data_IF_079466867848
#
_entry.id   IF_079466867848
#
_cell.length_a   1.000
_cell.length_b   1.000
_cell.length_c   1.000
_cell.angle_alpha   90.00
_cell.angle_beta   90.00
_cell.angle_gamma   90.00
#
_symmetry.space_group_name_H-M   'P 1'
#
loop_
_entity.id
_entity.type
_entity.pdbx_description
1 polymer ?
#
# COMPACT_ATOMS: atom_id res chain seq x y z
N UNK A 1 -16.62 -3.76 12.89
CA UNK A 1 -15.37 -3.51 12.05
C UNK A 1 -14.56 -4.83 11.60
N UNK A 2 -14.19 -5.08 10.37
CA UNK A 2 -13.42 -6.02 9.77
C UNK A 2 -11.85 -5.69 9.54
N UNK A 3 -10.91 -6.10 10.43
CA UNK A 3 -9.92 -6.58 10.03
C UNK A 3 -9.21 -7.49 9.59
N UNK A 4 -8.67 -7.62 7.95
CA UNK A 4 -8.37 -8.65 7.21
C UNK A 4 -6.25 -8.82 7.25
N UNK A 5 -5.58 -9.73 7.54
CA UNK A 5 -4.61 -10.22 7.50
C UNK A 5 -3.91 -10.48 6.82
N UNK A 6 -3.45 -10.22 5.61
CA UNK A 6 -2.23 -11.51 4.76
C UNK A 6 -1.59 -11.87 5.20
N UNK A 7 -1.02 -12.70 5.46
CA UNK A 7 -0.20 -13.32 5.25
C UNK A 7 1.04 -14.45 4.64
N UNK A 8 2.06 -14.02 4.28
CA UNK A 8 2.33 -14.55 3.47
C UNK A 8 4.16 -15.73 3.86
N UNK A 9 4.31 -16.52 4.58
CA UNK A 9 5.31 -16.64 5.43
C UNK A 9 5.50 -15.60 6.49
N UNK A 10 4.53 -15.51 7.44
CA UNK A 10 4.89 -14.41 8.44
C UNK A 10 5.52 -14.79 9.40
N UNK A 11 5.81 -16.27 9.91
CA UNK A 11 6.15 -16.61 10.76
C UNK A 11 5.15 -16.74 12.33
N UNK A 12 5.93 -16.28 13.32
CA UNK A 12 5.36 -15.74 15.00
C UNK A 12 4.82 -14.07 14.68
N UNK A 13 5.37 -13.25 13.87
CA UNK A 13 4.52 -11.99 13.21
C UNK A 13 3.30 -12.16 13.53
N UNK A 14 2.81 -12.90 12.57
CA UNK A 14 1.14 -13.51 11.85
C UNK A 14 0.40 -13.47 13.59
N UNK A 15 1.01 -14.18 14.52
CA UNK A 15 -0.05 -14.31 15.62
C UNK A 15 0.65 -13.26 16.43
N UNK A 16 1.57 -12.71 16.77
CA UNK A 16 1.93 -11.28 17.14
C UNK A 16 0.63 -10.20 17.00
N UNK A 17 0.57 -10.33 15.67
CA UNK A 17 -0.59 -9.36 14.92
C UNK A 17 -1.69 -9.73 15.34
N UNK A 18 -2.24 -10.81 15.44
CA UNK A 18 -3.81 -11.48 15.45
C UNK A 18 -3.97 -11.01 17.22
N UNK A 19 -3.20 -11.48 18.19
CA UNK A 19 -3.02 -10.90 18.90
C UNK A 19 -3.10 -9.65 19.15
N UNK A 20 -2.61 -8.56 19.28
CA UNK A 20 -2.61 -7.12 19.26
C UNK A 20 -4.12 -6.89 18.67
N UNK A 21 -4.81 -7.18 17.63
CA UNK A 21 -5.77 -7.08 17.52
C UNK A 21 -7.17 -7.64 17.88
N UNK A 22 -7.02 -8.55 19.01
CA UNK A 22 -8.16 -9.13 19.86
C UNK A 22 -7.95 -8.55 21.42
N UNK A 23 -6.91 -7.83 21.04
CA UNK A 23 -6.65 -7.16 22.58
C UNK A 23 -7.29 -5.52 22.68
N UNK A 24 -7.70 -5.01 21.61
CA UNK A 24 -8.43 -3.72 20.71
C UNK A 24 -9.76 -3.56 22.41
N UNK A 25 -9.36 -2.00 22.83
CA UNK A 25 -10.66 -1.82 23.55
C UNK A 25 -12.13 -1.82 23.00
N UNK A 26 -11.98 -1.86 21.60
CA UNK A 26 -13.44 -2.50 20.95
C UNK A 26 -13.28 -3.50 20.24
N UNK A 27 -14.66 -4.66 20.21
CA UNK A 27 -14.15 -5.24 19.05
C UNK A 27 -14.24 -5.33 18.01
N UNK A 28 -13.11 -6.08 17.20
CA UNK A 28 -13.11 -6.27 16.24
C UNK A 28 -13.18 -7.30 15.61
N UNK A 29 -14.05 -8.22 14.31
CA UNK A 29 -13.15 -9.42 13.27
C UNK A 29 -12.27 -9.66 12.91
N UNK A 30 -11.69 -10.32 13.26
CA UNK A 30 -10.67 -10.54 12.67
C UNK A 30 -10.22 -11.94 11.51
N UNK A 31 -9.88 -11.59 10.12
CA UNK A 31 -9.85 -12.42 9.55
C UNK A 31 -8.00 -12.59 8.36
N UNK A 32 -8.42 -13.64 8.44
CA UNK A 32 -6.36 -14.20 8.27
C UNK A 32 -6.53 -14.31 6.81
N UNK A 33 -6.13 -14.25 5.84
CA UNK A 33 -6.04 -14.78 4.36
C UNK A 33 -4.32 -15.59 4.39
N UNK A 34 -4.29 -16.77 4.07
CA UNK A 34 -2.98 -17.48 3.71
C UNK A 34 -3.01 -17.07 2.33
N UNK A 35 -1.79 -16.92 1.70
CA UNK A 35 -1.58 -16.42 0.43
C UNK A 35 -0.07 -17.73 0.08
N UNK A 36 -0.66 -19.06 0.56
CA UNK A 36 0.07 -20.25 0.14
C UNK A 36 1.50 -19.83 0.83
N UNK A 37 1.61 -19.68 2.18
CA UNK A 37 2.48 -19.88 3.06
C UNK A 37 3.12 -21.25 3.08
N UNK A 38 4.44 -21.34 3.10
CA UNK A 38 5.03 -22.90 3.09
C UNK A 38 5.99 -23.08 4.59
N UNK A 39 5.68 -21.74 5.67
CA UNK A 39 6.18 -21.95 7.21
C UNK A 39 5.33 -22.60 7.69
N UNK A 40 5.33 -22.53 9.55
CA UNK A 40 4.44 -22.93 10.12
C UNK A 40 3.88 -21.95 10.43
N UNK A 41 3.61 -20.64 9.70
CA UNK A 41 2.59 -19.11 10.54
C UNK A 41 1.16 -19.97 10.86
N UNK A 42 0.59 -20.63 10.25
CA UNK A 42 -0.88 -20.76 9.98
C UNK A 42 -0.89 -21.68 10.70
N UNK A 43 0.21 -22.89 11.17
CA UNK A 43 0.02 -24.17 12.46
C UNK A 43 0.13 -23.71 13.72
N UNK A 44 1.17 -22.52 13.73
CA UNK A 44 1.43 -22.04 14.69
C UNK A 44 -0.15 -20.97 15.65
N UNK A 45 -0.64 -20.37 14.20
CA UNK A 45 -1.87 -19.85 14.59
C UNK A 45 -2.50 -20.60 15.35
N UNK A 46 -3.37 -21.57 14.17
CA UNK A 46 -4.28 -22.69 15.00
C UNK A 46 -4.30 -23.08 16.44
N UNK A 47 -2.55 -23.81 16.67
CA UNK A 47 -2.62 -23.72 18.13
C UNK A 47 -2.82 -23.28 19.35
N UNK A 48 -2.57 -21.73 19.00
CA UNK A 48 -3.07 -21.09 20.57
C UNK A 48 -4.75 -20.68 20.17
N UNK A 49 -5.39 -21.04 19.56
CA UNK A 49 -6.99 -21.68 19.42
C UNK A 49 -7.82 -19.76 19.75
N UNK A 50 -6.82 -18.68 18.83
CA UNK A 50 -7.33 -17.82 18.86
C UNK A 50 -8.78 -17.28 17.91
N UNK A 51 -10.06 -16.30 18.36
CA UNK A 51 -11.32 -15.96 18.24
C UNK A 51 -10.55 -15.20 16.63
N UNK A 52 -10.50 -15.87 15.34
CA UNK A 52 -9.79 -15.30 14.13
C UNK A 52 -10.66 -15.92 13.18
N UNK A 53 -10.98 -15.55 11.75
CA UNK A 53 -11.17 -16.65 10.78
C UNK A 53 -10.19 -16.97 9.65
N UNK A 54 -9.70 -18.61 9.87
CA UNK A 54 -8.34 -18.25 8.61
C UNK A 54 -8.81 -18.91 7.18
N UNK A 55 -8.49 -18.23 6.13
CA UNK A 55 -9.14 -18.44 4.68
C UNK A 55 -7.71 -18.45 3.78
N UNK A 56 -7.63 -20.29 3.95
CA UNK A 56 -6.21 -20.95 3.39
C UNK A 56 -6.32 -21.02 1.99
N UNK A 57 -5.65 -20.22 1.17
CA UNK A 57 -5.43 -20.03 -0.31
C UNK A 57 -4.55 -20.88 -0.95
N UNK A 58 -4.69 -21.76 -2.00
CA UNK A 58 -4.26 -22.71 -2.78
C UNK A 58 -2.52 -22.17 -3.23
N UNK A 59 -2.87 -20.84 -3.69
CA UNK A 59 -1.76 -20.01 -4.48
C UNK A 59 -1.57 -19.17 -3.65
N UNK A 60 -0.16 -18.41 -4.43
CA UNK A 60 0.10 -17.04 -3.92
C UNK A 60 -0.55 -16.12 -5.02
N UNK A 61 -1.51 -15.89 -4.75
CA UNK A 61 -2.08 -14.63 -5.35
C UNK A 61 -1.72 -13.06 -5.63
N UNK A 62 -0.32 -12.92 -5.13
CA UNK A 62 0.53 -11.48 -4.90
C UNK A 62 -0.80 -10.68 -3.72
N UNK A 63 -0.31 -9.62 -3.68
CA UNK A 63 -1.00 -8.62 -2.55
C UNK A 63 -2.20 -8.15 -3.19
N UNK A 64 -2.37 -8.07 -3.85
CA UNK A 64 -3.27 -7.36 -4.67
C UNK A 64 -4.60 -8.93 -4.59
N UNK A 65 -4.30 -9.57 -4.97
CA UNK A 65 -5.38 -10.98 -5.06
C UNK A 65 -5.58 -10.96 -3.92
N UNK A 66 -4.73 -11.21 -3.04
CA UNK A 66 -5.07 -11.74 -1.39
C UNK A 66 -6.12 -10.22 -0.53
N UNK A 67 -5.33 -9.33 -1.09
CA UNK A 67 -6.86 -8.06 -0.72
C UNK A 67 -8.10 -8.37 -1.29
N UNK A 68 -8.08 -8.87 -2.69
CA UNK A 68 -9.74 -9.11 -3.01
C UNK A 68 -10.15 -10.30 -2.39
N UNK A 69 -9.56 -11.68 -1.84
CA UNK A 69 -9.85 -12.23 -1.34
C UNK A 69 -10.30 -12.22 0.25
N UNK A 70 -9.45 -11.17 0.82
CA UNK A 70 -10.41 -10.33 1.87
C UNK A 70 -11.30 -10.23 1.81
N UNK A 71 -11.80 -9.00 0.85
CA UNK A 71 -12.95 -7.75 0.80
C UNK A 71 -13.96 -8.62 0.02
N UNK A 72 -13.68 -9.91 -0.18
CA UNK A 72 -14.98 -11.16 -0.40
C UNK A 72 -15.34 -11.24 0.64
N UNK A 73 -14.94 -11.66 1.81
CA UNK A 73 -14.98 -11.86 3.32
C UNK A 73 -15.36 -11.07 4.22
N UNK A 74 -15.54 -9.98 3.51
CA UNK A 74 -15.91 -8.81 4.57
C UNK A 74 -16.89 -8.05 4.59
N UNK A 75 -17.66 -7.68 5.56
CA UNK A 75 -19.19 -6.97 5.53
C UNK A 75 -19.53 -6.08 6.38
N UNK A 76 -18.22 -5.50 6.92
CA UNK A 76 -18.40 -4.94 7.96
C UNK A 76 -18.79 -3.09 7.26
N UNK A 77 -19.15 -2.39 7.51
CA UNK A 77 -19.21 -0.96 7.03
C UNK A 77 -17.43 -0.03 7.24
N UNK A 78 -16.63 -0.56 7.94
CA UNK A 78 -15.76 0.03 8.52
C UNK A 78 -14.60 -1.58 7.90
N UNK A 79 -14.01 -1.04 6.78
CA UNK A 79 -12.79 -2.54 6.71
C UNK A 79 -11.19 -2.17 6.81
N UNK A 80 -10.46 -2.70 7.26
CA UNK A 80 -8.95 -2.73 7.07
C UNK A 80 -8.20 -4.08 6.83
N UNK A 81 -7.24 -3.37 5.56
CA UNK A 81 -6.67 -4.42 5.13
C UNK A 81 -4.87 -4.15 5.92
N UNK A 82 -4.25 -5.52 6.23
CA UNK A 82 -3.16 -5.25 6.55
C UNK A 82 -2.01 -6.39 6.32
N UNK A 83 -1.00 -5.96 6.61
CA UNK A 83 -0.08 -7.11 6.76
C UNK A 83 0.28 -7.74 7.97
N UNK A 84 0.77 -8.71 8.17
CA UNK A 84 0.74 -9.67 9.31
C UNK A 84 2.37 -9.41 10.52
N UNK A 85 3.06 -8.36 9.63
CA UNK A 85 4.01 -7.96 10.48
C UNK A 85 3.91 -6.86 11.25
N UNK A 86 2.70 -6.15 11.82
CA UNK A 86 2.13 -5.56 12.09
C UNK A 86 1.73 -5.43 13.69
N UNK A 87 2.39 -4.67 14.68
CA UNK A 87 1.42 -4.46 16.07
C UNK A 87 0.68 -3.04 16.17
N UNK A 88 -0.67 -3.65 16.42
CA UNK A 88 -1.46 -2.36 16.89
C UNK A 88 -1.52 -2.13 18.44
N UNK A 89 -1.81 -0.55 18.87
CA UNK A 89 -2.01 -0.05 19.51
C UNK A 89 -3.14 -0.44 20.16
N UNK A 90 -3.17 -0.88 21.61
CA UNK A 90 -4.48 -1.33 22.31
C UNK A 90 -5.69 -0.66 22.26
N UNK A 91 -5.63 0.97 21.75
CA UNK A 91 -6.75 2.18 21.84
C UNK A 91 -6.85 1.96 20.11
N UNK A 92 -6.10 1.59 19.10
CA UNK A 92 -6.15 1.97 17.97
C UNK A 92 -7.32 1.60 17.17
N UNK A 93 -8.10 0.62 17.29
CA UNK A 93 -9.34 0.51 16.52
C UNK A 93 -10.71 1.85 17.52
N UNK A 94 -10.53 1.87 18.65
CA UNK A 94 -11.36 3.44 19.41
C UNK A 94 -11.11 4.33 18.30
N UNK A 95 -9.69 4.88 18.18
CA UNK A 95 -9.43 5.83 17.65
C UNK A 95 -9.81 6.42 16.09
N UNK A 96 -9.76 4.64 15.40
CA UNK A 96 -10.09 5.20 14.22
C UNK A 96 -11.17 5.18 13.98
N UNK A 97 -11.78 4.40 14.66
CA UNK A 97 -13.55 4.82 14.86
C UNK A 97 -14.00 5.80 14.62
N UNK A 98 -13.86 6.45 16.02
CA UNK A 98 -13.80 7.65 16.23
C UNK A 98 -13.10 9.07 15.18
N UNK A 99 -12.29 8.54 14.72
CA UNK A 99 -11.91 9.46 13.36
C UNK A 99 -12.94 9.15 11.94
N UNK A 100 -13.33 8.36 11.68
CA UNK A 100 -14.70 7.86 11.14
C UNK A 100 -15.75 8.86 11.36
N UNK A 101 -16.27 8.61 12.41
CA UNK A 101 -16.93 9.22 12.81
C UNK A 101 -16.73 10.98 12.88
N UNK A 102 -15.56 11.91 13.11
CA UNK A 102 -15.85 13.00 12.91
C UNK A 102 -15.47 13.38 11.54
N UNK A 103 -15.50 12.50 10.50
CA UNK A 103 -14.94 12.58 9.50
C UNK A 103 -15.93 11.82 8.11
N UNK A 104 -17.39 12.26 8.48
CA UNK A 104 -18.46 11.03 7.76
C UNK A 104 -18.58 11.15 6.26
N UNK A 105 -17.95 12.09 5.77
CA UNK A 105 -17.29 12.05 4.02
C UNK A 105 -15.70 11.82 4.15
N UNK A 106 -14.98 11.08 4.89
CA UNK A 106 -14.46 10.55 4.84
C UNK A 106 -14.32 9.03 4.36
N UNK A 107 -13.81 8.95 3.12
CA UNK A 107 -13.92 6.91 2.61
C UNK A 107 -12.94 6.26 3.09
N UNK A 108 -11.54 6.94 3.47
CA UNK A 108 -10.64 6.07 4.21
C UNK A 108 -9.43 6.70 5.25
N UNK A 109 -9.41 6.22 6.27
CA UNK A 109 -8.57 6.76 7.37
C UNK A 109 -7.34 6.00 7.82
N UNK A 110 -6.35 7.10 7.38
CA UNK A 110 -4.65 6.48 7.47
C UNK A 110 -4.74 6.87 8.97
N UNK A 111 -3.71 5.79 9.37
CA UNK A 111 -3.37 5.47 10.63
C UNK A 111 -1.86 5.93 10.72
N UNK A 112 -1.12 5.94 11.96
CA UNK A 112 -0.28 6.57 11.68
C UNK A 112 1.08 4.88 12.22
N UNK A 113 1.47 5.12 11.20
CA UNK A 113 2.57 3.98 11.08
C UNK A 113 3.67 4.17 11.76
N UNK A 114 4.41 3.29 12.53
CA UNK A 114 5.73 4.07 13.03
C UNK A 114 6.78 2.39 13.62
N UNK A 115 7.65 3.12 13.72
CA UNK A 115 8.87 1.62 14.65
C UNK A 115 8.30 2.21 16.24
N UNK A 116 8.74 1.45 17.23
CA UNK A 116 8.62 1.18 18.63
C UNK A 116 9.39 2.45 19.00
N UNK A 117 10.90 2.14 18.30
CA UNK A 117 11.83 3.70 18.70
C UNK A 117 11.38 5.12 18.75
N UNK A 118 9.98 4.84 17.60
CA UNK A 118 9.44 6.43 17.18
C UNK A 118 10.04 6.81 16.11
N UNK A 119 10.71 5.86 15.03
CA UNK A 119 10.67 6.37 13.49
C UNK A 119 9.44 6.40 12.56
N UNK A 120 8.77 6.96 12.13
CA UNK A 120 7.98 6.90 11.10
C UNK A 120 8.22 6.76 10.14
N UNK A 121 7.20 5.43 9.79
CA UNK A 121 7.26 5.04 8.61
C UNK A 121 5.98 5.33 7.75
N UNK A 122 5.24 5.99 8.22
CA UNK A 122 4.06 6.56 6.74
C UNK A 122 3.13 7.75 7.88
N UNK A 123 2.97 8.46 7.19
CA UNK A 123 1.40 9.61 7.69
C UNK A 123 0.47 9.32 6.23
N UNK A 124 1.10 9.06 5.33
CA UNK A 124 0.22 9.17 4.21
C UNK A 124 1.33 8.68 3.09
N UNK A 125 0.76 9.42 1.72
CA UNK A 125 1.58 8.80 0.40
C UNK A 125 1.88 9.80 -0.62
N UNK A 126 3.14 10.43 -1.08
CA UNK A 126 3.34 11.87 -1.64
C UNK A 126 4.30 11.56 -3.19
N UNK A 127 4.03 11.68 -4.36
CA UNK A 127 4.89 11.87 -5.15
C UNK A 127 5.66 13.10 -5.83
N UNK A 128 6.62 12.01 -6.41
CA UNK A 128 7.49 13.17 -7.09
C UNK A 128 6.41 13.43 -8.47
N UNK A 129 7.55 14.05 -9.45
CA UNK A 129 6.87 14.48 -11.11
C UNK A 129 6.43 13.45 -12.01
N UNK A 130 7.28 11.95 -11.52
CA UNK A 130 7.48 11.16 -12.28
C UNK A 130 6.04 10.30 -11.76
N UNK A 131 5.01 10.10 -10.88
CA UNK A 131 4.79 9.26 -10.32
C UNK A 131 5.50 8.57 -8.88
N UNK A 132 6.56 8.63 -8.64
CA UNK A 132 7.47 8.09 -7.58
C UNK A 132 6.48 8.18 -6.33
N UNK A 133 5.85 7.58 -6.00
CA UNK A 133 5.47 6.88 -4.36
C UNK A 133 6.28 7.37 -3.33
N UNK A 134 6.39 8.11 -2.39
CA UNK A 134 7.35 8.05 -1.10
C UNK A 134 6.19 8.23 0.17
N UNK A 135 6.31 7.54 0.89
CA UNK A 135 5.71 7.81 2.11
C UNK A 135 6.26 9.12 2.83
N UNK A 136 5.42 9.75 3.37
CA UNK A 136 5.36 11.14 4.06
C UNK A 136 5.78 10.52 4.99
N UNK A 137 6.50 11.59 5.90
CA UNK A 137 7.52 11.88 7.18
C UNK A 137 8.55 10.12 7.37
N UNK A 138 8.08 9.83 6.28
CA UNK A 138 9.34 8.18 6.49
C UNK A 138 10.68 8.04 6.90
N UNK A 139 10.88 7.84 8.12
CA UNK A 139 12.70 7.93 8.22
C UNK A 139 12.57 8.88 9.44
N UNK A 140 11.56 10.06 9.46
CA UNK A 140 11.41 10.72 10.92
C UNK A 140 11.31 10.41 11.90
N UNK A 141 11.99 11.32 13.06
CA UNK A 141 11.46 11.03 14.48
C UNK A 141 10.40 11.12 14.29
N UNK A 142 8.81 11.02 15.35
CA UNK A 142 7.83 11.43 15.74
C UNK A 142 7.78 12.82 16.20
N UNK A 143 8.74 13.31 16.87
CA UNK A 143 9.21 14.78 17.57
C UNK A 143 9.11 15.93 16.36
N UNK A 144 9.89 15.16 14.89
CA UNK A 144 9.92 16.05 14.13
C UNK A 144 8.91 16.35 13.08
N UNK A 145 8.23 14.82 13.22
CA UNK A 145 7.34 14.68 11.91
C UNK A 145 5.97 15.81 11.84
N UNK A 146 5.85 16.12 10.93
CA UNK A 146 4.37 16.38 11.05
C UNK A 146 2.96 15.73 10.82
N UNK A 147 2.77 15.89 12.42
CA UNK A 147 1.66 14.36 12.55
C UNK A 147 0.08 15.02 12.78
N UNK A 148 -0.25 16.58 12.51
CA UNK A 148 -1.41 16.62 12.91
C UNK A 148 -2.59 16.11 11.72
N UNK A 149 -3.53 15.90 12.30
CA UNK A 149 -4.57 15.61 11.50
C UNK A 149 -4.98 16.60 10.31
N UNK A 150 -4.87 15.85 9.04
CA UNK A 150 -4.85 16.23 7.91
C UNK A 150 -5.11 15.47 6.75
N UNK A 151 -5.64 16.12 5.76
CA UNK A 151 -6.12 15.33 4.49
C UNK A 151 -4.97 14.72 3.63
N UNK A 152 -4.73 13.61 3.15
CA UNK A 152 -3.31 12.95 2.77
C UNK A 152 -3.95 11.84 1.50
N UNK A 153 -3.44 11.65 0.84
CA UNK A 153 -3.71 10.82 -0.86
C UNK A 153 -4.46 9.83 -0.39
N UNK A 154 -3.58 8.59 0.30
CA UNK A 154 -4.07 7.44 0.62
C UNK A 154 -3.49 6.74 2.07
N UNK A 155 -3.81 5.41 2.48
CA UNK A 155 -2.83 4.82 3.08
C UNK A 155 -1.81 4.66 3.13
N UNK A 156 -1.31 3.86 3.80
CA UNK A 156 0.19 3.44 3.51
C UNK A 156 -0.41 1.69 3.29
N UNK A 157 0.20 1.24 2.36
CA UNK A 157 0.33 -0.39 1.97
C UNK A 157 0.35 -0.95 2.88
N UNK A 158 0.65 -1.06 3.78
CA UNK A 158 0.90 -1.75 5.04
C UNK A 158 -0.38 -1.91 5.96
N UNK A 159 -1.20 -0.77 6.07
CA UNK A 159 -2.55 -0.75 6.47
C UNK A 159 -3.57 0.17 5.49
N UNK A 160 -4.40 -0.46 5.09
CA UNK A 160 -5.55 0.41 4.60
C UNK A 160 -6.95 0.36 5.47
N UNK A 161 -7.35 1.33 5.86
CA UNK A 161 -8.80 1.18 6.27
C UNK A 161 -9.54 2.60 5.56
N UNK A 162 -10.77 1.89 5.63
CA UNK A 162 -11.50 2.34 4.50
C UNK A 162 -13.89 1.84 4.84
N UNK A 163 -14.52 2.54 4.34
CA UNK A 163 -15.53 2.61 4.05
C UNK A 163 -16.19 1.48 3.13
N UNK A 164 -16.64 0.55 3.43
CA UNK A 164 -17.12 -0.42 2.28
C UNK A 164 -17.58 0.21 1.24
N UNK A 165 -18.39 1.29 1.04
CA UNK A 165 -19.07 1.72 0.09
C UNK A 165 -17.88 2.59 -0.40
N UNK A 166 -17.08 3.31 -0.23
CA UNK A 166 -15.42 4.01 -0.78
C UNK A 166 -14.71 2.45 -1.82
N UNK A 167 -14.79 1.43 -0.91
CA UNK A 167 -14.28 -0.18 -1.49
C UNK A 167 -14.68 -0.42 -2.87
N UNK A 168 -16.11 -0.23 -2.50
CA UNK A 168 -17.10 -1.03 -3.62
C UNK A 168 -16.94 0.32 -4.97
N UNK A 169 -16.80 1.26 -4.89
CA UNK A 169 -16.74 2.50 -5.70
C UNK A 169 -15.62 2.45 -6.46
N UNK A 170 -14.29 2.36 -5.52
CA UNK A 170 -13.01 2.65 -6.25
C UNK A 170 -12.85 1.05 -7.03
N UNK A 171 -13.74 -0.45 -6.37
CA UNK A 171 -13.27 -1.27 -7.27
C UNK A 171 -12.43 -2.24 -6.49
N UNK A 172 -12.40 -3.77 -7.28
CA UNK A 172 -11.24 -4.93 -7.08
C UNK A 172 -10.12 -3.83 -7.41
N UNK A 173 -8.84 -4.28 -6.38
CA UNK A 173 -7.69 -4.10 -6.81
C UNK A 173 -7.30 -4.84 -8.37
N UNK A 174 -6.31 -4.53 -8.91
CA UNK A 174 -5.70 -5.63 -10.11
C UNK A 174 -5.13 -6.48 -9.82
N UNK A 175 -5.25 -7.82 -9.83
CA UNK A 175 -4.41 -8.95 -9.25
C UNK A 175 -3.17 -9.30 -9.99
N UNK A 176 -3.02 -8.50 -11.68
CA UNK A 176 -1.81 -8.44 -12.24
C UNK A 176 -0.68 -7.55 -11.57
N UNK A 177 -1.11 -6.61 -11.49
CA UNK A 177 -0.11 -5.72 -10.54
C UNK A 177 0.56 -7.01 -9.19
N UNK A 178 0.07 -7.74 -8.98
CA UNK A 178 0.78 -8.60 -8.15
C UNK A 178 1.15 -8.26 -6.93
N UNK A 179 2.43 -7.61 -6.56
CA UNK A 179 3.09 -6.35 -5.62
C UNK A 179 3.87 -5.44 -6.14
N UNK A 180 3.39 -4.27 -5.19
CA UNK A 180 3.60 -2.93 -5.12
C UNK A 180 3.04 -2.16 -6.09
N UNK A 181 2.81 -0.61 -5.90
CA UNK A 181 2.06 0.13 -6.50
C UNK A 181 0.38 -0.20 -6.44
N UNK A 182 -0.19 -1.43 -6.18
CA UNK A 182 -1.05 -1.61 -6.15
C UNK A 182 -2.53 -1.08 -5.90
N UNK A 183 -1.69 -0.38 -4.61
CA UNK A 183 -2.92 0.33 -3.34
C UNK A 183 -2.48 1.63 -3.83
N UNK A 184 -1.67 2.03 -4.22
CA UNK A 184 -1.41 3.28 -4.93
C UNK A 184 -2.21 3.34 -6.72
N UNK A 185 -2.52 2.62 -7.48
CA UNK A 185 -3.33 2.51 -8.24
C UNK A 185 -4.72 3.00 -7.69
N UNK A 186 -5.33 2.01 -6.72
CA UNK A 186 -6.53 1.76 -6.03
C UNK A 186 -7.24 3.31 -5.62
N UNK A 187 -6.24 4.05 -4.53
CA UNK A 187 -6.37 5.06 -3.88
C UNK A 187 -6.30 6.63 -5.32
N UNK A 188 -6.02 5.93 -6.35
CA UNK A 188 -6.21 7.16 -7.73
C UNK A 188 -7.56 6.73 -7.56
N UNK A 189 -8.35 5.75 -7.85
CA UNK A 189 -9.50 4.81 -8.36
C UNK A 189 -10.74 5.70 -6.80
N UNK A 190 -10.03 5.88 -5.95
CA UNK A 190 -10.45 5.78 -4.34
C UNK A 190 -11.36 7.63 -4.38
N UNK A 191 -10.15 8.47 -4.51
CA UNK A 191 -10.19 9.96 -5.27
C UNK A 191 -10.47 10.03 -6.34
N UNK A 192 -10.55 9.58 -7.26
CA UNK A 192 -11.78 9.73 -8.87
C UNK A 192 -12.76 9.51 -8.12
N UNK A 193 -13.72 8.48 -7.96
CA UNK A 193 -14.66 8.41 -7.16
C UNK A 193 -15.43 9.32 -5.80
N UNK A 194 -14.30 10.44 -5.87
CA UNK A 194 -14.65 11.93 -4.79
C UNK A 194 -14.50 11.58 -3.63
N UNK A 195 -13.78 10.18 -2.82
CA UNK A 195 -13.87 9.65 -1.43
C UNK A 195 -12.42 10.57 -1.35
N UNK A 196 -12.37 11.12 0.14
CA UNK A 196 -10.56 11.35 0.41
C UNK A 196 -10.38 10.57 1.67
N UNK A 197 -9.47 10.65 1.89
CA UNK A 197 -8.32 9.99 2.88
C UNK A 197 -7.48 11.16 4.00
N UNK A 198 -8.34 11.19 5.83
CA UNK A 198 -7.83 11.47 6.60
C UNK A 198 -6.78 11.60 7.27
N UNK A 199 -5.29 11.62 7.80
CA UNK A 199 -4.32 10.84 8.34
C UNK A 199 -5.21 11.20 10.13
N UNK A 200 -4.78 9.76 10.57
CA UNK A 200 -5.35 10.20 12.09
C UNK A 200 -4.04 10.13 13.25
N UNK A 201 -3.50 10.97 13.65
CA UNK A 201 -2.59 10.37 14.50
C UNK A 201 -2.44 9.58 16.00
N UNK A 202 -3.62 9.19 16.08
CA UNK A 202 -4.08 8.88 17.40
C UNK A 202 -4.33 7.54 17.21
N UNK A 203 -4.32 6.80 16.03
CA UNK A 203 -4.54 5.66 15.30
C UNK A 203 -3.29 5.33 15.47
N UNK A 204 -2.64 4.64 16.20
CA UNK A 204 -0.88 4.11 15.93
C UNK A 204 -0.28 2.44 15.85
N UNK A 205 0.08 2.31 14.86
CA UNK A 205 0.27 0.74 14.39
C UNK A 205 1.96 0.90 14.47
N UNK A 206 2.51 -0.60 15.11
CA UNK A 206 3.56 -0.46 14.97
C UNK A 206 4.16 -1.29 13.90
N UNK A 207 4.92 -0.85 13.46
CA UNK A 207 5.86 -1.79 12.31
C UNK A 207 7.33 -1.83 11.97
N UNK A 208 7.98 -2.95 13.47
CA UNK A 208 9.25 -2.98 12.83
C UNK A 208 9.82 -3.45 11.56
N UNK A 209 10.29 -2.71 10.88
CA UNK A 209 10.86 -3.18 9.63
C UNK A 209 11.79 -4.36 9.77
N UNK A 210 10.82 -5.28 9.14
CA UNK A 210 11.75 -6.79 9.12
C UNK A 210 12.61 -6.65 8.32
N UNK A 211 13.91 -7.03 8.82
CA UNK A 211 14.89 -7.45 7.19
C UNK A 211 14.62 -8.15 6.47
N UNK A 212 13.40 -9.19 5.98
CA UNK A 212 12.82 -9.43 4.96
C UNK A 212 12.77 -8.64 3.67
N UNK A 213 12.54 -7.23 3.99
CA UNK A 213 11.90 -6.19 2.96
C UNK A 213 13.44 -5.38 2.67
N UNK A 214 14.40 -5.92 2.47
CA UNK A 214 14.80 -5.24 1.33
C UNK A 214 14.68 -4.29 0.67
N UNK A 215 15.04 -3.05 1.13
CA UNK A 215 14.59 -1.68 0.63
C UNK A 215 14.65 -1.45 -0.80
N UNK A 216 15.67 -2.35 -1.43
CA UNK A 216 16.03 -1.89 -2.74
C UNK A 216 16.14 -3.67 -3.56
N UNK A 217 15.44 -4.06 -4.10
CA UNK A 217 15.99 -6.01 -4.45
C UNK A 217 15.48 -5.26 -5.79
N UNK A 218 16.11 -6.30 -6.39
CA UNK A 218 15.55 -6.20 -8.12
C UNK A 218 14.01 -6.46 -8.43
N UNK A 219 13.49 -7.59 -7.73
CA UNK A 219 12.50 -7.74 -7.53
C UNK A 219 11.51 -6.46 -7.20
N UNK A 220 11.35 -6.12 -6.11
CA UNK A 220 10.92 -4.86 -5.94
C UNK A 220 10.82 -3.58 -6.71
N UNK A 221 12.16 -3.25 -7.46
CA UNK A 221 12.25 -2.64 -8.39
C UNK A 221 11.91 -2.88 -9.87
N UNK A 222 11.52 -3.91 -10.39
CA UNK A 222 10.75 -4.49 -11.11
C UNK A 222 9.24 -4.29 -11.03
N UNK A 223 8.56 -4.56 -10.25
CA UNK A 223 7.35 -4.73 -10.16
C UNK A 223 6.88 -2.96 -9.60
N UNK A 224 7.55 -2.25 -8.90
CA UNK A 224 7.24 -0.79 -8.83
C UNK A 224 7.91 0.17 -9.90
N UNK A 225 8.50 -0.17 -10.15
CA UNK A 225 8.13 0.18 -11.52
C UNK A 225 7.76 0.13 -13.12
N UNK A 226 7.08 -0.87 -13.47
CA UNK A 226 6.61 -1.93 -14.08
C UNK A 226 5.22 -1.09 -13.82
N UNK A 227 4.65 -0.81 -12.52
CA UNK A 227 3.27 -1.16 -12.28
C UNK A 227 3.09 0.48 -11.96
N UNK A 228 4.17 1.27 -12.05
CA UNK A 228 4.31 2.73 -11.95
C UNK A 228 3.71 3.05 -13.52
N UNK A 229 4.15 2.23 -14.40
CA UNK A 229 4.44 2.80 -15.81
C UNK A 229 2.63 2.78 -16.14
N UNK A 230 2.38 1.15 -15.48
CA UNK A 230 0.79 0.96 -15.50
C UNK A 230 0.34 2.10 -15.35
N UNK A 231 0.32 2.02 -14.26
CA UNK A 231 -0.63 3.31 -13.71
C UNK A 231 -0.88 4.97 -13.87
N UNK A 232 0.37 4.99 -14.36
CA UNK A 232 0.25 6.18 -15.21
C UNK A 232 0.03 6.31 -16.43
N UNK A 233 -0.02 5.43 -17.59
CA UNK A 233 -1.02 5.04 -18.50
C UNK A 233 -2.48 5.04 -18.76
N UNK A 234 -2.97 3.91 -17.38
CA UNK A 234 -4.01 4.40 -17.08
C UNK A 234 -4.93 5.53 -16.70
N UNK A 235 -3.99 6.51 -16.08
CA UNK A 235 -4.87 7.26 -15.42
C UNK A 235 -4.36 8.98 -15.75
N UNK A 236 -2.94 9.11 -15.92
CA UNK A 236 -2.22 10.19 -16.49
C UNK A 236 -2.51 11.03 -17.75
N UNK A 237 -2.82 12.22 -18.17
CA UNK A 237 -2.36 12.81 -19.50
C UNK A 237 -1.77 11.80 -20.22
N UNK A 238 -1.72 11.79 -21.45
CA UNK A 238 -0.60 10.90 -22.24
C UNK A 238 0.32 11.89 -22.70
N UNK A 239 0.50 13.53 -22.48
CA UNK A 239 1.72 14.12 -22.75
C UNK A 239 2.43 14.12 -21.64
N UNK A 240 2.12 13.26 -20.40
CA UNK A 240 2.70 13.41 -19.10
C UNK A 240 3.55 11.78 -19.15
N UNK A 241 2.52 11.37 -19.46
CA UNK A 241 3.27 9.46 -19.46
C UNK A 241 4.12 9.38 -20.43
N UNK A 242 4.75 10.34 -21.99
CA UNK A 242 5.62 10.24 -22.72
C UNK A 242 6.81 10.69 -22.01
N UNK A 243 6.95 12.06 -21.09
CA UNK A 243 7.59 12.55 -20.21
C UNK A 243 8.06 11.32 -19.04
N UNK A 244 7.51 10.59 -18.97
CA UNK A 244 7.98 9.66 -17.91
C UNK A 244 9.16 8.62 -17.85
N UNK A 245 9.38 8.02 -19.01
CA UNK A 245 10.85 7.41 -19.55
C UNK A 245 11.84 8.33 -18.66
N UNK A 246 11.85 10.08 -19.19
CA UNK A 246 13.00 10.53 -18.91
C UNK A 246 13.16 10.90 -17.33
N UNK A 247 11.74 11.63 -17.28
CA UNK A 247 11.96 11.79 -15.83
C UNK A 247 12.31 10.47 -14.71
N UNK A 248 11.98 9.61 -15.11
CA UNK A 248 12.53 8.08 -14.30
C UNK A 248 13.98 7.68 -14.73
N UNK A 249 14.70 8.29 -15.59
CA UNK A 249 16.08 8.35 -15.93
C UNK A 249 16.56 9.12 -15.07
N UNK A 250 16.37 10.62 -15.06
CA UNK A 250 17.34 11.34 -14.23
C UNK A 250 17.03 10.93 -12.86
N UNK A 251 15.73 10.40 -12.22
CA UNK A 251 15.46 10.12 -11.05
C UNK A 251 16.36 9.24 -10.53
N UNK A 252 16.66 8.08 -11.40
CA UNK A 252 17.95 6.91 -11.13
C UNK A 252 19.27 7.44 -11.23
N UNK A 253 19.34 8.20 -12.43
CA UNK A 253 21.04 9.20 -12.37
C UNK A 253 21.61 9.45 -11.10
N UNK A 254 20.34 10.75 -10.59
CA UNK A 254 20.26 11.29 -9.23
C UNK A 254 20.39 10.44 -8.08
N UNK A 255 19.98 9.02 -8.27
CA UNK A 255 20.10 7.97 -6.91
C UNK A 255 21.39 7.42 -6.93
N UNK A 256 21.98 6.48 -8.35
CA UNK A 256 23.29 6.33 -8.46
C UNK A 256 24.14 7.25 -8.02
N UNK A 257 24.00 8.60 -8.34
CA UNK A 257 25.28 9.84 -7.72
C UNK A 257 25.26 9.83 -6.08
N UNK A 258 23.79 9.98 -5.54
CA UNK A 258 24.00 10.15 -3.85
C UNK A 258 23.91 8.96 -3.29
N UNK A 259 24.64 7.97 -4.17
CA UNK A 259 25.04 6.81 -2.88
C UNK A 259 24.36 5.76 -2.17
N UNK A 260 23.30 5.82 -2.77
CA UNK A 260 21.62 5.15 -2.08
C UNK A 260 21.83 3.51 -2.17
N UNK A 261 22.39 2.82 -1.10
CA UNK A 261 23.38 1.47 -0.81
C UNK A 261 21.52 0.86 -1.22
N UNK A 262 21.48 0.17 -2.48
CA UNK A 262 20.72 -0.63 -2.85
C UNK A 262 21.48 -1.94 -1.81
N UNK A 263 20.58 -2.38 -1.11
CA UNK A 263 21.13 -3.80 -0.22
C UNK A 263 20.40 -4.89 -1.00
N UNK A 264 20.85 -6.44 -1.60
CA UNK A 264 20.44 -7.41 -1.60
C UNK A 264 19.73 -8.30 -0.24
N UNK A 265 19.06 -9.33 -0.34
CA UNK A 265 18.95 -9.62 1.20
C UNK A 265 19.66 -10.21 1.95
N UNK A 266 20.99 -10.03 1.60
CA UNK A 266 21.97 -10.67 1.97
C UNK A 266 23.34 -9.60 2.78
N UNK A 267 22.51 -8.45 2.31
CA UNK A 267 23.32 -7.17 2.91
C UNK A 267 24.17 -6.53 1.97
N UNK A 268 24.51 -6.79 0.82
CA UNK A 268 25.33 -6.92 -0.49
C UNK A 268 24.88 -5.65 -1.50
N UNK A 269 25.70 -4.49 -1.55
CA UNK A 269 25.58 -3.57 -2.57
C UNK A 269 24.97 -4.64 -4.06
N UNK A 270 23.46 -4.17 -3.99
CA UNK A 270 23.26 -3.99 -5.70
C UNK A 270 24.13 -4.20 -6.66
N UNK A 271 24.20 -4.19 -7.67
CA UNK A 271 25.05 -4.22 -9.15
C UNK A 271 24.31 -3.60 -9.58
N UNK A 272 24.82 -2.51 -10.64
CA UNK A 272 24.72 -1.74 -11.31
C UNK A 272 24.00 -2.20 -12.36
N UNK A 273 24.42 -3.24 -12.56
CA UNK A 273 23.82 -4.34 -13.67
C UNK A 273 22.74 -4.42 -13.34
N UNK A 274 22.34 -5.64 -12.19
CA UNK A 274 20.88 -5.98 -11.38
C UNK A 274 20.49 -4.89 -11.74
N UNK A 275 20.00 -3.60 -11.60
CA UNK A 275 18.93 -2.18 -11.66
C UNK A 275 18.90 -1.81 -12.76
N UNK A 276 19.97 -2.26 -14.24
CA UNK A 276 19.76 -1.88 -15.45
C UNK A 276 18.60 -3.35 -15.90
N UNK A 277 19.16 -4.22 -15.69
CA UNK A 277 18.46 -5.36 -16.06
C UNK A 277 16.81 -5.50 -15.56
N UNK A 278 16.44 -5.38 -14.42
CA UNK A 278 15.42 -5.13 -13.46
C UNK A 278 14.69 -3.82 -13.94
N UNK A 279 15.15 -2.32 -14.25
CA UNK A 279 14.38 -1.46 -15.18
C UNK A 279 14.01 -1.56 -16.65
N UNK A 280 14.84 -2.24 -17.37
CA UNK A 280 14.41 -3.08 -18.54
C UNK A 280 13.78 -3.66 -18.69
N UNK A 281 13.79 -5.01 -18.13
CA UNK A 281 12.89 -5.86 -17.59
C UNK A 281 11.08 -5.18 -17.57
N UNK A 282 11.00 -4.58 -16.81
CA UNK A 282 9.97 -3.65 -15.77
C UNK A 282 9.59 -3.09 -17.45
N UNK A 283 10.13 -2.05 -17.77
CA UNK A 283 9.55 -1.32 -19.10
C UNK A 283 9.05 -2.55 -20.33
N UNK A 284 10.15 -3.04 -20.72
CA UNK A 284 9.93 -4.14 -21.93
C UNK A 284 8.15 -4.97 -21.40
N UNK A 285 8.05 -5.33 -19.95
CA UNK A 285 6.95 -5.95 -20.10
C UNK A 285 5.91 -4.57 -19.96
N UNK A 286 6.17 -3.46 -19.15
CA UNK A 286 5.16 -2.55 -19.35
C UNK A 286 4.55 -2.19 -20.80
N UNK A 287 5.55 -2.07 -21.51
CA UNK A 287 5.34 -2.16 -23.45
C UNK A 287 4.24 -3.40 -23.57
N UNK A 288 4.77 -4.44 -23.47
CA UNK A 288 3.95 -5.76 -23.89
C UNK A 288 2.67 -5.58 -23.02
N UNK A 289 2.29 -4.67 -22.07
CA UNK A 289 0.79 -5.01 -21.66
C UNK A 289 0.57 -3.47 -21.95
N UNK A 290 1.13 -2.83 -22.84
CA UNK A 290 0.05 -1.52 -23.18
C UNK A 290 -1.21 -1.70 -23.82
N UNK A 291 -1.60 -2.73 -24.61
CA UNK A 291 -2.99 -2.61 -25.40
C UNK A 291 -3.83 -2.64 -23.95
N UNK A 292 -3.48 -3.59 -23.67
CA UNK A 292 -4.51 -4.02 -21.97
C UNK A 292 -5.11 -3.04 -21.31
N UNK A 293 -3.39 -1.88 -21.33
CA UNK A 293 -3.66 -0.85 -20.39
C UNK A 293 -4.09 0.34 -20.69
N UNK A 294 -4.34 0.48 -22.20
CA UNK A 294 -5.01 1.76 -22.81
C UNK A 294 -6.67 0.74 -23.04
N UNK A 295 -6.79 -0.35 -22.77
CA UNK A 295 -8.51 -0.48 -22.30
C UNK A 295 -9.18 -0.56 -20.90
N UNK A 296 -7.95 -0.82 -20.02
CA UNK A 296 -8.21 -0.40 -18.57
C UNK A 296 -8.76 1.26 -18.25
N UNK A 297 -7.85 2.30 -19.44
CA UNK A 297 -7.84 3.32 -19.54
C UNK A 297 -9.36 4.01 -19.97
N UNK A 298 -9.66 3.35 -21.46
CA UNK A 298 -11.01 3.85 -21.87
C UNK A 298 -12.19 3.63 -20.51
N UNK A 299 -12.16 2.17 -19.90
CA UNK A 299 -12.83 2.14 -18.55
C UNK A 299 -12.52 2.78 -18.08
N UNK A 300 -11.54 3.40 -17.38
CA UNK A 300 -11.55 4.41 -16.33
C UNK A 300 -12.72 5.83 -17.03
N UNK A 301 -11.79 6.24 -17.89
CA UNK A 301 -12.75 7.34 -18.59
C UNK A 301 -14.07 7.41 -19.09
N UNK A 302 -14.81 6.61 -18.92
CA UNK A 302 -16.37 5.68 -19.13
C UNK A 302 -17.01 5.90 -17.47
N UNK A 303 -16.09 5.49 -16.64
CA UNK A 303 -16.38 5.23 -15.05
C UNK A 303 -16.14 6.94 -14.32
N UNK A 304 -15.37 7.74 -14.60
CA UNK A 304 -15.48 8.91 -13.91
C UNK A 304 -14.68 10.01 -14.77
N UNK A 305 -15.70 10.46 -14.72
CA UNK A 305 -15.50 11.70 -15.64
C UNK A 305 -14.30 12.43 -15.59
N UNK A 306 -13.17 12.85 -16.31
CA UNK A 306 -12.49 13.95 -16.58
C UNK A 306 -11.09 12.99 -15.50
N UNK A 307 -11.33 11.45 -16.07
CA UNK A 307 -10.10 10.99 -15.17
C UNK A 307 -8.89 11.32 -15.13
N UNK A 308 -8.58 11.47 -16.36
CA UNK A 308 -6.88 12.17 -17.03
C UNK A 308 -6.64 13.20 -15.94
N UNK A 309 -7.74 14.36 -16.06
CA UNK A 309 -7.36 15.49 -15.31
C UNK A 309 -7.51 16.25 -14.45
N UNK A 310 -8.30 14.93 -13.33
CA UNK A 310 -8.66 14.74 -12.34
C UNK A 310 -7.31 14.29 -11.99
N UNK A 311 -7.29 12.99 -12.03
CA UNK A 311 -5.77 12.15 -11.40
C UNK A 311 -4.71 13.01 -11.79
N UNK A 312 -4.35 14.06 -12.58
CA UNK A 312 -3.31 15.00 -12.61
C UNK A 312 -3.70 16.00 -11.42
N UNK A 313 -4.78 16.49 -11.20
CA UNK A 313 -4.75 17.62 -10.16
C UNK A 313 -4.49 16.99 -8.74
N UNK A 314 -5.02 15.33 -8.55
CA UNK A 314 -4.58 14.67 -7.63
C UNK A 314 -2.93 14.40 -7.13
N UNK A 315 -2.15 14.50 -8.15
CA UNK A 315 -1.01 13.74 -8.13
C UNK A 315 -0.14 15.37 -7.75
N UNK A 316 -0.50 16.78 -8.34
CA UNK A 316 -0.14 17.55 -7.77
C UNK A 316 -0.62 18.16 -6.63
N UNK A 317 -1.55 17.97 -6.12
CA UNK A 317 -2.22 18.72 -4.36
C UNK A 317 -1.38 17.42 -3.18
N UNK A 318 -0.76 16.35 -4.12
CA UNK A 318 0.06 15.51 -2.80
C UNK A 318 1.52 15.13 -4.06
N UNK A 319 2.28 16.41 -4.32
CA UNK A 319 3.31 16.34 -4.81
C UNK A 319 4.35 16.85 -3.92
N UNK A 320 5.72 16.02 -3.63
CA UNK A 320 6.54 16.44 -2.88
C UNK A 320 6.88 17.63 -2.55
N UNK A 321 6.85 18.54 -4.20
CA UNK A 321 6.66 19.73 -3.45
C UNK A 321 5.88 20.80 -3.23
N UNK A 322 4.94 20.06 -3.32
CA UNK A 322 3.39 21.50 -2.64
C UNK A 322 3.64 21.74 -1.30
#
# INVERSE_FOLDING_TARGET
>A
MDVGIINYNGGEELTACVKSLLAQTVPVRVLVFDNASTDNSIQNLKKQNLNCFIIENGENLGYAGACNGLLENMNADIQVLCNMDLEFDPTWAEKLLNCFDRHPEAGSVASLVMEKSGVVNAVGVQFGADLFAKNEASGLNIAEADIREKEVFGCYGAVMSFRKVAAEAAGKMDASFFLFFEETEWYFRHNLAGFKTVFCPEAKVYHERSMTTVRYSPRKLFYSERNRLRTAVRLLPMSDVFKLPFRGFVRYLSMAKGGVPGQSGDGKKLSKISICKALAKAWLQALWMLPNELRVRKEYHRKFENASLKARKILDAYSLNA
#
